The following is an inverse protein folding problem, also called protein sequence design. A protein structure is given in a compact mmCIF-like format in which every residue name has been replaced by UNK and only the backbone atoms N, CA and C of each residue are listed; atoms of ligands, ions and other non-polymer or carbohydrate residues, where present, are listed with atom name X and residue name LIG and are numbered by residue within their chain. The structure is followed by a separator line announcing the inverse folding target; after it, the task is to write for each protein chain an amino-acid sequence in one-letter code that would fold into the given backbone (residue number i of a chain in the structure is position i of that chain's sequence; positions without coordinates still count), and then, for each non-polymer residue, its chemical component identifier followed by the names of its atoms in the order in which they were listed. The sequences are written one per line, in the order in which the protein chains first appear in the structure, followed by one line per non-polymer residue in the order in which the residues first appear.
data_IF_126691570139
#
_entry.id   IF_126691570139
#
_cell.length_a   1.000
_cell.length_b   1.000
_cell.length_c   1.000
_cell.angle_alpha   90.00
_cell.angle_beta   90.00
_cell.angle_gamma   90.00
#
_symmetry.space_group_name_H-M   'P 1'
#
loop_
_entity.id
_entity.type
_entity.pdbx_description
1 polymer ?
#
# COMPACT_ATOMS: atom_id res chain seq x y z
N UNK A 1 -4.09 10.64 -17.44
CA UNK A 1 -3.40 10.54 -16.30
C UNK A 1 -3.71 9.66 -15.22
N UNK A 2 -2.38 9.65 -14.57
CA UNK A 2 -2.24 7.87 -14.12
C UNK A 2 -2.49 8.32 -12.26
N UNK A 3 -3.20 7.15 -11.83
CA UNK A 3 -3.17 7.27 -10.24
C UNK A 3 -1.92 6.99 -9.47
N UNK A 4 -1.93 6.94 -8.01
CA UNK A 4 -0.66 6.40 -7.07
C UNK A 4 -1.80 5.34 -6.53
N UNK A 5 -0.60 4.05 -5.90
CA UNK A 5 -1.52 2.93 -4.67
C UNK A 5 -0.58 2.97 -3.93
N UNK A 6 -0.80 3.63 -2.65
CA UNK A 6 -0.26 3.61 -1.53
C UNK A 6 -0.72 2.71 -0.24
N UNK A 7 0.71 2.00 0.37
CA UNK A 7 0.09 0.73 1.08
C UNK A 7 0.98 0.96 2.50
N UNK A 8 0.10 0.22 3.58
CA UNK A 8 0.62 0.83 4.80
C UNK A 8 0.39 -0.98 4.95
N UNK A 9 1.89 -1.33 4.96
CA UNK A 9 2.01 -2.94 5.33
C UNK A 9 2.09 -3.28 6.59
N UNK A 10 1.12 -4.12 7.33
CA UNK A 10 0.81 -5.04 8.08
C UNK A 10 0.88 -6.05 8.07
N UNK A 11 1.34 -7.00 9.31
CA UNK A 11 0.98 -8.59 9.35
C UNK A 11 -0.13 -9.16 9.32
N UNK A 12 -0.95 -8.12 10.05
CA UNK A 12 -2.72 -8.72 10.07
C UNK A 12 -3.70 -7.88 9.44
N UNK A 13 -3.50 -6.76 8.73
CA UNK A 13 -4.19 -5.53 7.97
C UNK A 13 -3.02 -4.87 7.29
N UNK A 14 -3.54 -4.68 5.49
CA UNK A 14 -2.94 -3.84 5.01
C UNK A 14 -4.06 -2.78 4.91
N UNK A 15 -3.33 -1.26 4.99
CA UNK A 15 -4.06 -0.14 4.77
C UNK A 15 -3.48 0.39 3.36
N UNK A 16 -4.58 0.65 2.56
CA UNK A 16 -4.59 0.70 0.74
C UNK A 16 -5.33 2.25 1.15
N UNK A 17 -4.67 3.04 -0.03
CA UNK A 17 -5.24 4.19 -0.51
C UNK A 17 -5.09 4.96 -1.60
N UNK A 18 -5.66 5.26 -2.48
CA UNK A 18 -5.48 5.37 -3.80
C UNK A 18 -5.82 6.90 -4.12
N UNK A 19 -5.02 7.49 -5.27
CA UNK A 19 -4.56 8.83 -5.53
C UNK A 19 -5.78 9.25 -6.24
N UNK A 20 -6.39 10.61 -6.37
CA UNK A 20 -7.27 10.74 -8.10
C UNK A 20 -5.96 11.26 -8.85
N UNK A 21 -6.42 10.90 -10.29
CA UNK A 21 -6.04 11.60 -11.47
C UNK A 21 -4.70 12.49 -11.37
N UNK A 22 -5.43 13.80 -10.58
CA UNK A 22 -4.11 14.67 -10.64
C UNK A 22 -3.15 14.75 -9.34
N UNK A 23 -2.98 13.29 -8.75
CA UNK A 23 -2.34 12.94 -7.64
C UNK A 23 -2.46 13.98 -6.59
N UNK A 24 -3.68 14.81 -6.15
CA UNK A 24 -3.77 15.90 -5.25
C UNK A 24 -4.15 15.00 -3.99
N UNK A 25 -5.43 14.63 -4.55
CA UNK A 25 -6.35 14.10 -3.20
C UNK A 25 -5.88 12.31 -2.94
N UNK A 26 -5.87 11.67 -1.94
CA UNK A 26 -5.74 10.74 -1.42
C UNK A 26 -7.11 10.03 -0.93
N UNK A 27 -7.68 8.65 -1.54
CA UNK A 27 -8.68 8.31 -0.37
C UNK A 27 -8.59 6.89 -0.64
N UNK A 28 -8.72 6.75 1.07
CA UNK A 28 -8.74 5.74 1.64
C UNK A 28 -9.38 4.32 0.94
N UNK A 29 -8.63 2.96 0.82
CA UNK A 29 -9.65 1.96 0.15
C UNK A 29 -9.82 1.05 1.29
N UNK A 30 -10.88 0.03 1.43
CA UNK A 30 -10.90 -0.75 2.09
C UNK A 30 -9.55 -1.88 2.72
N UNK A 31 -9.77 -1.91 3.86
CA UNK A 31 -8.71 -2.25 4.90
C UNK A 31 -8.24 -3.81 4.50
N UNK A 32 -7.29 -4.49 3.70
CA UNK A 32 -7.08 -5.63 3.56
C UNK A 32 -6.82 -6.07 4.53
N UNK A 33 -7.50 -7.10 4.91
CA UNK A 33 -7.06 -8.52 6.17
C UNK A 33 -6.52 -9.77 5.68
N UNK A 34 -5.11 -9.91 5.83
CA UNK A 34 -4.21 -10.92 5.44
C UNK A 34 -4.73 -12.06 5.62
N UNK A 35 -5.22 -12.96 4.71
CA UNK A 35 -5.13 -14.27 5.11
C UNK A 35 -4.20 -15.40 5.09
N UNK A 36 -4.09 -16.58 5.62
CA UNK A 36 -3.04 -17.74 5.54
C UNK A 36 -3.11 -17.56 3.77
N UNK A 37 -2.11 -17.82 3.01
CA UNK A 37 -1.66 -18.24 1.66
C UNK A 37 -2.08 -17.24 0.90
N UNK A 38 -2.45 -16.19 0.94
CA UNK A 38 -3.15 -14.86 0.15
C UNK A 38 -1.92 -14.44 -0.19
N UNK A 39 -1.22 -13.75 -1.13
CA UNK A 39 -0.20 -12.99 -1.83
C UNK A 39 -0.96 -11.74 -2.01
N UNK A 40 -0.34 -10.50 -1.27
CA UNK A 40 -0.36 -9.68 -1.01
C UNK A 40 -0.03 -8.95 -2.63
N UNK A 41 0.51 -9.53 -3.00
CA UNK A 41 1.04 -8.81 -4.34
C UNK A 41 0.16 -9.26 -5.69
N UNK A 42 -0.26 -10.64 -5.22
CA UNK A 42 -1.25 -10.56 -6.38
C UNK A 42 -2.75 -9.54 -6.49
N UNK A 43 -2.93 -9.02 -4.79
CA UNK A 43 -4.39 -8.60 -4.98
C UNK A 43 -3.49 -6.89 -5.29
N UNK A 44 -2.22 -6.39 -5.14
CA UNK A 44 -1.93 -5.33 -5.40
C UNK A 44 -1.65 -5.06 -6.99
N UNK A 45 -1.31 -6.06 -7.90
CA UNK A 45 -1.19 -6.39 -8.76
C UNK A 45 -2.49 -6.33 -9.83
N UNK A 46 -3.29 -6.69 -9.01
CA UNK A 46 -4.95 -6.06 -10.04
C UNK A 46 -5.34 -5.36 -9.35
N UNK A 47 -5.23 -4.49 -8.26
CA UNK A 47 -5.81 -2.93 -7.76
C UNK A 47 -5.18 -2.27 -9.13
N UNK A 48 -3.69 -2.18 -9.30
CA UNK A 48 -2.62 -1.42 -10.02
C UNK A 48 -3.79 -1.39 -11.21
N UNK A 49 -3.86 -2.47 -11.96
CA UNK A 49 -4.59 -2.85 -13.65
C UNK A 49 -6.08 -1.99 -13.78
N UNK A 50 -6.74 -2.73 -12.77
CA UNK A 50 -8.03 -2.03 -12.30
C UNK A 50 -8.46 -0.70 -12.41
N UNK A 51 -7.66 0.01 -11.62
CA UNK A 51 -7.39 1.34 -11.18
C UNK A 51 -6.45 1.96 -12.33
N UNK A 52 -5.35 1.46 -13.22
CA UNK A 52 -5.01 2.15 -13.84
C UNK A 52 -3.26 3.12 -13.04
N UNK A 53 -2.90 2.65 -12.27
CA UNK A 53 -2.12 2.70 -11.53
C UNK A 53 -0.40 2.89 -12.13
N UNK A 54 0.00 4.20 -12.46
CA UNK A 54 1.34 3.94 -12.71
C UNK A 54 2.60 3.69 -11.34
N UNK A 55 2.01 4.37 -10.53
CA UNK A 55 2.93 4.26 -9.19
C UNK A 55 3.04 3.17 -7.82
N UNK A 56 3.15 2.70 -7.55
CA UNK A 56 3.11 1.89 -6.01
C UNK A 56 3.68 2.47 -5.13
N UNK A 57 3.50 3.55 -3.92
CA UNK A 57 4.38 3.60 -2.63
C UNK A 57 4.09 2.28 -1.50
N UNK A 58 4.77 2.03 -0.70
CA UNK A 58 5.05 1.58 0.04
C UNK A 58 5.41 2.26 1.70
N UNK A 59 5.03 2.27 2.61
CA UNK A 59 5.51 2.88 3.83
C UNK A 59 6.55 2.52 4.50
N UNK A 60 7.54 2.83 4.50
CA UNK A 60 8.82 2.77 5.37
C UNK A 60 8.91 2.67 6.85
N UNK A 61 8.33 1.95 8.08
CA UNK A 61 8.13 1.80 9.26
C UNK A 61 9.62 2.29 9.92
N UNK A 62 9.86 3.33 10.19
CA UNK A 62 10.68 3.81 11.23
C UNK A 62 10.50 4.07 12.38
N UNK A 63 11.50 3.88 13.42
CA UNK A 63 11.22 3.85 15.24
C UNK A 63 11.33 5.28 15.15
N UNK A 64 10.69 6.25 16.39
CA UNK A 64 10.72 7.07 16.44
C UNK A 64 11.57 8.00 16.47
N UNK A 65 13.18 7.27 16.70
CA UNK A 65 14.53 8.31 16.63
C UNK A 65 15.07 8.42 15.24
N UNK A 66 13.85 7.18 14.08
CA UNK A 66 14.26 7.91 12.92
C UNK A 66 15.22 6.65 12.05
N UNK A 67 15.87 5.72 13.20
CA UNK A 67 16.08 4.14 12.80
C UNK A 67 15.49 3.36 12.37
N UNK A 68 15.73 2.24 11.53
CA UNK A 68 15.11 1.37 11.10
C UNK A 68 15.08 -0.03 11.78
N UNK A 69 13.78 -0.03 12.41
CA UNK A 69 13.11 -1.05 13.17
C UNK A 69 13.33 -2.28 12.52
N UNK A 70 12.87 -3.36 13.08
CA UNK A 70 12.51 -4.52 12.85
C UNK A 70 11.51 -5.07 11.95
N UNK A 71 10.69 -4.30 11.95
CA UNK A 71 9.18 -4.27 11.04
C UNK A 71 10.09 -3.79 9.81
N UNK A 72 11.00 -2.75 9.39
CA UNK A 72 11.53 -2.24 7.72
C UNK A 72 12.19 -3.10 7.03
N UNK A 73 12.48 -4.28 7.80
CA UNK A 73 13.50 -5.39 7.36
C UNK A 73 12.89 -6.94 7.18
N UNK A 74 11.75 -6.57 6.87
CA UNK A 74 10.61 -7.52 6.41
C UNK A 74 9.79 -7.20 5.32
#
# INVERSE_FOLDING_TARGET
MSRVLAIDYGKRRVGLALSDPSRTLAAGLPTLQRRPGEKLAEVVARLVEENEVAEVLVGLPLDMDGSTGARAQE
#
